data_IF_925768316114
#
_entry.id   IF_925768316114
#
_cell.length_a   1.000
_cell.length_b   1.000
_cell.length_c   1.000
_cell.angle_alpha   90.00
_cell.angle_beta   90.00
_cell.angle_gamma   90.00
#
_symmetry.space_group_name_H-M   'P 1'
#
loop_
_entity.id
_entity.type
_entity.pdbx_description
1 polymer ?
#
# COMPACT_ATOMS: atom_id res chain seq x y z
N UNK A 1 11.10 1.09 -82.02
CA UNK A 1 10.31 0.60 -81.12
C UNK A 1 10.34 1.09 -79.99
N UNK A 2 9.30 1.68 -79.21
CA UNK A 2 8.95 2.48 -78.17
C UNK A 2 9.52 1.92 -76.68
N UNK A 3 10.05 1.94 -75.56
CA UNK A 3 9.32 1.70 -74.53
C UNK A 3 8.94 2.44 -73.57
N UNK A 4 7.16 2.08 -73.31
CA UNK A 4 5.85 2.50 -72.64
C UNK A 4 6.63 2.58 -70.99
N UNK A 5 6.61 3.64 -70.62
CA UNK A 5 6.82 3.80 -69.40
C UNK A 5 5.57 3.63 -68.67
N UNK A 6 5.58 2.43 -67.45
CA UNK A 6 4.05 2.59 -66.41
C UNK A 6 4.78 3.54 -65.71
N UNK A 7 3.48 4.88 -65.38
CA UNK A 7 3.15 5.21 -63.98
C UNK A 7 2.80 4.49 -62.79
N UNK A 8 3.33 4.36 -61.63
CA UNK A 8 2.50 3.72 -61.19
C UNK A 8 1.72 4.86 -59.63
N UNK A 9 0.44 4.27 -59.38
CA UNK A 9 -0.56 5.15 -58.92
C UNK A 9 -0.27 5.53 -57.68
N UNK A 10 0.25 7.00 -57.33
CA UNK A 10 0.43 7.77 -55.92
C UNK A 10 -0.71 8.08 -55.33
N UNK A 11 -2.03 6.97 -55.26
CA UNK A 11 -2.86 7.24 -54.94
C UNK A 11 -3.42 6.06 -53.45
N UNK A 12 -2.41 4.99 -54.08
CA UNK A 12 -2.42 3.60 -53.18
C UNK A 12 -1.81 3.54 -51.95
N UNK A 13 -0.59 4.59 -51.89
CA UNK A 13 0.45 5.15 -50.42
C UNK A 13 -0.73 6.11 -50.05
N UNK A 14 -1.76 6.67 -49.91
CA UNK A 14 -2.28 7.29 -49.09
C UNK A 14 -3.20 6.57 -48.47
N UNK A 15 -4.07 6.24 -49.07
CA UNK A 15 -4.98 5.40 -47.89
C UNK A 15 -4.35 4.13 -47.30
N UNK A 16 -3.30 3.80 -47.17
CA UNK A 16 -2.71 2.72 -46.75
C UNK A 16 -1.71 3.87 -45.17
N UNK A 17 -1.69 4.94 -45.46
CA UNK A 17 -1.40 5.71 -44.38
C UNK A 17 -2.09 6.71 -43.49
N UNK A 18 -3.76 6.55 -43.62
CA UNK A 18 -4.50 6.70 -43.32
C UNK A 18 -5.30 5.61 -42.60
N UNK A 19 -5.16 4.42 -43.03
CA UNK A 19 -5.68 3.12 -42.30
C UNK A 19 -4.85 2.41 -40.96
N UNK A 20 -3.48 2.82 -41.62
CA UNK A 20 -2.75 2.68 -40.23
C UNK A 20 -2.46 3.94 -39.26
N UNK A 21 -3.08 4.71 -39.59
CA UNK A 21 -3.21 6.19 -38.48
C UNK A 21 -4.67 5.90 -37.51
N UNK A 22 -5.76 5.29 -38.76
CA UNK A 22 -6.72 4.63 -37.52
C UNK A 22 -6.86 3.02 -37.09
N UNK A 23 -5.26 2.62 -36.77
CA UNK A 23 -5.07 1.13 -36.03
C UNK A 23 -4.54 1.30 -35.05
N UNK A 24 -4.25 2.43 -34.57
CA UNK A 24 -3.30 3.21 -33.49
C UNK A 24 -4.28 3.79 -32.70
N UNK A 25 -5.48 4.39 -32.67
CA UNK A 25 -6.39 4.65 -31.89
C UNK A 25 -7.32 3.72 -31.65
N UNK A 26 -7.19 2.72 -30.87
CA UNK A 26 -8.04 2.16 -29.75
C UNK A 26 -9.14 3.10 -29.72
N UNK A 27 -10.02 2.90 -29.77
CA UNK A 27 -11.19 3.39 -28.72
C UNK A 27 -10.63 3.67 -27.41
N UNK A 28 -10.30 4.29 -26.50
CA UNK A 28 -10.17 4.45 -25.05
C UNK A 28 -11.60 4.15 -25.06
N UNK A 29 -12.08 3.00 -24.34
CA UNK A 29 -13.59 2.98 -24.09
C UNK A 29 -13.53 3.63 -22.59
N UNK A 30 -14.07 4.27 -22.32
CA UNK A 30 -14.81 4.85 -21.25
C UNK A 30 -15.52 4.27 -20.74
N UNK A 31 -14.77 3.37 -19.75
CA UNK A 31 -15.47 2.78 -18.59
C UNK A 31 -15.57 3.32 -17.45
N UNK A 32 -16.63 3.06 -16.62
CA UNK A 32 -16.76 3.59 -15.58
C UNK A 32 -16.17 2.99 -14.62
N UNK A 33 -15.55 3.51 -13.29
CA UNK A 33 -14.36 3.14 -12.23
C UNK A 33 -15.30 2.17 -11.24
N UNK A 34 -14.91 0.74 -11.36
CA UNK A 34 -15.31 -0.33 -10.86
C UNK A 34 -15.74 0.38 -9.19
N UNK A 35 -17.00 -0.23 -8.79
CA UNK A 35 -16.96 0.33 -7.58
C UNK A 35 -15.72 0.02 -6.18
N UNK A 36 -15.94 1.02 -5.41
CA UNK A 36 -14.67 0.76 -4.44
C UNK A 36 -14.61 -0.78 -3.87
N UNK A 37 -16.14 -1.19 -3.26
CA UNK A 37 -15.97 -2.72 -2.81
C UNK A 37 -15.75 -3.94 -4.30
N UNK A 38 -15.75 -3.61 -5.18
CA UNK A 38 -15.19 -4.42 -6.40
C UNK A 38 -13.43 -4.15 -6.68
N UNK A 39 -13.24 -3.10 -6.41
CA UNK A 39 -11.76 -2.49 -6.12
C UNK A 39 -11.10 -3.76 -4.74
N UNK A 40 -11.70 -3.39 -3.78
CA UNK A 40 -11.38 -3.80 -2.49
C UNK A 40 -11.39 -5.45 -2.50
N UNK A 41 -11.99 -6.35 -2.90
CA UNK A 41 -12.36 -7.49 -3.26
C UNK A 41 -10.95 -7.70 -4.46
N UNK A 42 -10.44 -7.53 -5.06
CA UNK A 42 -9.42 -7.72 -5.72
C UNK A 42 -7.73 -6.94 -5.01
N UNK A 43 -8.17 -6.41 -4.02
CA UNK A 43 -6.79 -6.17 -2.98
C UNK A 43 -5.61 -6.92 -3.09
N UNK A 44 -5.76 -8.07 -3.18
CA UNK A 44 -4.96 -9.68 -2.41
C UNK A 44 -4.23 -9.43 -4.14
N UNK A 45 -4.41 -8.71 -5.43
CA UNK A 45 -3.46 -8.96 -6.07
C UNK A 45 -2.70 -7.25 -6.26
N UNK A 46 -2.72 -6.43 -5.24
CA UNK A 46 -1.91 -5.34 -5.24
C UNK A 46 -0.73 -5.98 -5.31
N UNK A 47 0.14 -4.71 -5.74
CA UNK A 47 1.50 -5.23 -5.82
C UNK A 47 2.13 -5.27 -4.00
N UNK A 48 1.76 -4.84 -3.08
CA UNK A 48 1.84 -4.02 -1.40
C UNK A 48 1.42 -5.78 -1.42
N UNK A 49 0.26 -6.24 -1.16
CA UNK A 49 -0.17 -7.39 -0.38
C UNK A 49 0.52 -8.44 -0.78
N UNK A 50 0.57 -8.85 -2.61
CA UNK A 50 1.63 -9.27 -2.99
C UNK A 50 3.18 -9.32 -2.36
N UNK A 51 3.67 -8.52 -2.13
CA UNK A 51 5.10 -8.22 -1.40
C UNK A 51 4.37 -8.98 -0.02
N UNK A 52 3.95 -8.28 0.69
CA UNK A 52 3.87 -9.08 2.46
C UNK A 52 3.27 -10.26 2.00
N UNK A 53 2.79 -11.06 1.23
CA UNK A 53 2.40 -11.90 1.29
C UNK A 53 3.68 -13.06 0.62
N UNK A 54 4.55 -12.96 -0.07
CA UNK A 54 5.63 -13.12 -0.61
C UNK A 54 7.00 -13.10 1.09
N UNK A 55 6.77 -12.01 1.72
CA UNK A 55 7.68 -11.84 2.96
C UNK A 55 6.85 -13.21 3.95
N UNK A 56 5.60 -13.06 4.12
CA UNK A 56 5.09 -14.15 5.09
C UNK A 56 5.61 -15.68 4.21
N UNK A 57 5.17 -16.33 2.91
CA UNK A 57 5.74 -17.17 2.24
C UNK A 57 7.41 -17.74 2.69
N UNK A 58 8.29 -16.57 2.95
CA UNK A 58 9.91 -16.46 3.24
C UNK A 58 9.69 -16.73 4.54
N UNK A 59 8.97 -16.53 5.45
CA UNK A 59 9.27 -16.66 7.12
C UNK A 59 8.33 -18.57 7.44
N UNK A 60 7.40 -18.52 6.05
CA UNK A 60 7.01 -19.95 6.47
C UNK A 60 8.11 -20.89 6.27
N UNK A 61 8.84 -21.13 4.77
CA UNK A 61 10.07 -21.61 4.24
C UNK A 61 10.92 -21.32 5.40
N UNK A 62 11.42 -20.65 6.33
CA UNK A 62 12.22 -20.31 7.36
C UNK A 62 11.60 -21.40 8.39
N UNK A 63 10.12 -21.53 9.13
CA UNK A 63 9.93 -22.22 9.83
C UNK A 63 10.07 -23.40 9.00
N UNK A 64 10.03 -24.02 8.45
CA UNK A 64 10.38 -25.41 7.67
C UNK A 64 11.62 -25.66 7.56
N UNK A 65 12.43 -24.79 6.97
CA UNK A 65 13.84 -24.69 7.39
C UNK A 65 14.71 -25.33 8.81
N UNK A 66 13.65 -24.59 9.94
CA UNK A 66 14.01 -24.78 11.32
C UNK A 66 14.34 -26.03 11.37
N UNK A 67 12.65 -27.15 11.17
CA UNK A 67 12.89 -28.02 10.99
C UNK A 67 13.39 -29.27 10.49
N UNK A 68 14.15 -28.39 9.33
CA UNK A 68 15.28 -30.03 8.99
C UNK A 68 16.05 -30.19 9.80
N UNK A 69 16.91 -31.62 9.77
CA UNK A 69 17.72 -32.02 10.69
C UNK A 69 19.27 -31.38 9.83
N UNK A 70 20.43 -30.89 10.47
CA UNK A 70 21.76 -30.99 9.71
C UNK A 70 21.92 -32.15 8.93
N UNK A 71 22.58 -32.21 8.29
CA UNK A 71 23.00 -33.14 7.21
C UNK A 71 24.12 -33.77 7.74
N UNK A 72 24.28 -35.63 7.31
CA UNK A 72 25.38 -36.25 8.02
C UNK A 72 26.39 -35.79 7.16
N UNK A 73 27.44 -35.63 7.31
CA UNK A 73 28.69 -35.58 6.90
C UNK A 73 29.53 -36.93 6.48
N UNK A 74 29.93 -37.16 5.50
CA UNK A 74 30.94 -38.43 5.26
C UNK A 74 32.11 -37.89 5.29
N UNK A 75 33.17 -38.43 6.12
CA UNK A 75 34.61 -38.61 5.82
C UNK A 75 35.29 -39.45 5.33
N UNK A 76 36.91 -39.00 4.59
CA UNK A 76 37.28 -40.11 3.85
C UNK A 76 39.18 -39.34 4.77
N UNK A 77 39.15 -40.55 5.44
CA UNK A 77 41.03 -39.81 6.15
C UNK A 77 41.73 -41.01 5.38
N UNK A 78 43.15 -40.11 4.83
CA UNK A 78 44.15 -41.13 4.86
C UNK A 78 45.47 -41.38 5.16
N UNK A 79 45.53 -41.74 6.41
CA UNK A 79 46.75 -42.03 7.46
C UNK A 79 47.79 -42.31 7.33
N UNK A 80 48.94 -42.25 7.92
CA UNK A 80 50.21 -43.47 7.95
C UNK A 80 50.61 -43.45 6.34
N UNK A 81 50.43 -42.50 5.14
CA UNK A 81 50.74 -42.52 4.00
C UNK A 81 51.96 -41.36 3.61
N UNK A 82 52.60 -41.79 2.76
CA UNK A 82 53.72 -41.08 1.83
C UNK A 82 54.67 -40.18 2.72
N UNK A 83 55.07 -40.79 3.80
CA UNK A 83 56.24 -40.68 5.01
C UNK A 83 57.19 -41.14 4.75
N UNK A 84 58.40 -41.36 5.83
CA UNK A 84 60.09 -42.20 5.48
C UNK A 84 59.74 -43.51 6.27
N UNK A 85 60.43 -43.79 6.09
CA UNK A 85 60.53 -45.22 7.07
C UNK A 85 59.76 -46.46 7.00
N UNK A 86 59.07 -46.93 8.05
CA UNK A 86 57.68 -47.68 7.86
C UNK A 86 56.31 -47.24 7.19
N UNK A 87 56.63 -45.64 7.14
CA UNK A 87 55.04 -45.02 6.11
C UNK A 87 55.06 -44.51 5.07
N UNK A 88 56.66 -45.38 4.18
CA UNK A 88 57.26 -44.90 2.80
C UNK A 88 55.66 -45.64 2.01
N UNK A 89 55.46 -44.55 0.86
CA UNK A 89 54.06 -45.16 -0.19
C UNK A 89 53.03 -45.13 0.81
N UNK A 90 52.06 -46.83 0.36
CA UNK A 90 51.03 -46.84 0.73
C UNK A 90 50.83 -47.93 1.41
N UNK A 91 51.93 -48.81 1.65
CA UNK A 91 51.84 -50.45 1.79
C UNK A 91 51.14 -50.46 3.40
N UNK A 92 51.60 -49.03 4.48
CA UNK A 92 51.07 -49.45 5.78
C UNK A 92 50.05 -48.02 5.83
N UNK A 93 48.96 -47.23 5.20
CA UNK A 93 48.40 -46.18 5.29
C UNK A 93 47.36 -46.84 6.02
N UNK A 94 46.97 -46.34 6.73
CA UNK A 94 45.21 -46.48 7.15
C UNK A 94 44.20 -45.37 6.10
N UNK A 95 43.15 -46.04 6.11
CA UNK A 95 42.07 -45.62 5.74
C UNK A 95 40.80 -45.73 6.65
N UNK A 96 40.13 -44.19 6.59
CA UNK A 96 38.97 -44.58 7.68
C UNK A 96 37.71 -44.00 6.30
N UNK A 97 36.91 -44.54 6.63
CA UNK A 97 35.22 -44.07 5.91
C UNK A 97 34.45 -43.77 7.17
N UNK A 98 33.94 -42.83 7.37
CA UNK A 98 32.89 -42.53 8.43
C UNK A 98 31.86 -41.38 8.30
N UNK A 99 31.22 -41.72 8.94
CA UNK A 99 29.79 -40.98 8.93
C UNK A 99 29.95 -40.17 10.23
N UNK A 100 29.67 -38.76 10.35
CA UNK A 100 29.44 -38.04 11.27
C UNK A 100 27.94 -37.18 11.28
N UNK A 101 27.06 -37.19 12.34
CA UNK A 101 26.23 -36.77 12.81
C UNK A 101 26.57 -35.81 14.02
N UNK A 102 25.59 -34.31 13.74
CA UNK A 102 25.12 -33.67 14.85
C UNK A 102 24.08 -34.21 15.49
N UNK A 103 23.72 -34.34 16.74
CA UNK A 103 22.76 -34.73 17.33
C UNK A 103 21.78 -34.20 17.83
N UNK A 104 22.38 -32.62 17.64
CA UNK A 104 21.12 -31.28 18.05
C UNK A 104 21.06 -31.35 19.32
N UNK A 105 21.04 -32.21 20.39
CA UNK A 105 21.24 -31.80 21.72
C UNK A 105 20.26 -30.39 22.60
N UNK A 106 20.25 -30.53 23.64
CA UNK A 106 19.58 -29.45 24.51
C UNK A 106 18.30 -28.51 24.22
N UNK A 107 17.72 -29.30 23.10
CA UNK A 107 16.64 -28.50 22.74
C UNK A 107 16.76 -27.47 21.57
N UNK A 108 18.16 -27.53 21.21
CA UNK A 108 18.66 -26.48 19.83
C UNK A 108 17.64 -26.43 18.53
N UNK A 109 16.87 -27.70 18.07
CA UNK A 109 16.22 -27.80 17.13
C UNK A 109 14.41 -26.99 17.78
N UNK A 110 14.15 -27.63 18.86
CA UNK A 110 12.88 -27.02 19.15
C UNK A 110 13.32 -25.16 19.70
N UNK A 111 13.77 -25.07 20.38
CA UNK A 111 14.20 -23.38 20.18
C UNK A 111 13.92 -23.07 19.04
N UNK A 112 15.26 -23.37 18.32
CA UNK A 112 15.12 -22.90 16.64
C UNK A 112 13.57 -22.63 15.72
N UNK A 113 12.95 -24.02 16.33
CA UNK A 113 11.65 -23.91 15.49
C UNK A 113 10.79 -23.08 16.02
N UNK A 114 11.04 -22.94 17.58
CA UNK A 114 9.76 -21.79 18.47
C UNK A 114 10.11 -20.21 18.07
N UNK A 115 11.49 -19.87 17.85
CA UNK A 115 11.73 -19.18 17.52
C UNK A 115 11.16 -18.45 15.97
N UNK A 116 11.61 -19.08 14.84
CA UNK A 116 10.80 -19.23 13.54
C UNK A 116 10.17 -18.99 13.35
N UNK A 117 9.14 -19.81 14.12
CA UNK A 117 7.59 -20.05 14.35
C UNK A 117 7.15 -18.47 14.95
N UNK A 118 7.42 -17.67 16.07
CA UNK A 118 7.06 -16.40 16.12
C UNK A 118 7.31 -15.70 15.67
N UNK A 119 8.94 -15.71 14.89
CA UNK A 119 9.15 -14.71 13.93
C UNK A 119 7.88 -14.30 12.54
N UNK A 120 7.56 -15.88 12.05
CA UNK A 120 6.33 -16.23 11.08
C UNK A 120 5.01 -15.48 11.82
N UNK A 121 4.87 -15.79 12.79
CA UNK A 121 3.62 -15.06 13.50
C UNK A 121 3.38 -13.56 13.56
N UNK A 122 4.77 -12.71 13.87
CA UNK A 122 5.05 -11.26 14.00
C UNK A 122 5.52 -10.92 12.12
N UNK A 123 5.42 -11.81 11.08
CA UNK A 123 5.68 -11.19 9.50
C UNK A 123 4.06 -11.68 9.17
N UNK A 124 3.00 -12.75 9.76
CA UNK A 124 2.14 -12.91 9.31
C UNK A 124 0.81 -11.79 9.80
N UNK A 125 1.13 -11.13 11.02
CA UNK A 125 0.43 -9.76 12.03
C UNK A 125 1.06 -8.40 10.90
N UNK A 126 1.99 -8.49 10.57
CA UNK A 126 2.62 -7.19 9.03
C UNK A 126 1.76 -7.38 7.76
N UNK A 127 1.65 -8.46 7.67
CA UNK A 127 0.94 -8.65 6.43
C UNK A 127 -0.14 -8.42 6.50
N UNK A 128 -1.24 -9.32 7.55
CA UNK A 128 -2.81 -8.81 7.78
C UNK A 128 -2.60 -6.74 8.10
N UNK A 129 -1.50 -5.79 8.43
CA UNK A 129 -1.85 -4.54 8.83
C UNK A 129 -1.57 -3.96 7.28
N UNK A 130 -0.57 -4.82 6.51
CA UNK A 130 -0.28 -4.57 5.10
C UNK A 130 -1.60 -3.87 4.34
N UNK A 131 -2.52 -5.02 4.46
CA UNK A 131 -3.50 -5.41 3.52
C UNK A 131 -4.46 -4.38 4.49
N UNK A 132 -4.54 -4.15 5.03
CA UNK A 132 -5.48 -3.02 6.11
C UNK A 132 -4.90 -1.60 5.43
N UNK A 133 -3.82 -1.30 5.53
CA UNK A 133 -3.41 -0.31 4.90
C UNK A 133 -3.45 0.23 3.23
N UNK A 134 -3.17 -0.90 2.53
CA UNK A 134 -3.53 -1.17 0.80
C UNK A 134 -5.09 -0.60 0.90
N UNK A 135 -5.70 -0.79 2.09
CA UNK A 135 -7.40 -0.98 1.55
C UNK A 135 -7.39 0.61 1.83
N UNK A 136 -7.34 1.27 2.94
CA UNK A 136 -7.31 2.65 3.69
C UNK A 136 -6.29 3.53 2.40
N UNK A 137 -5.18 3.18 1.49
CA UNK A 137 -4.38 3.98 0.33
C UNK A 137 -5.50 4.15 -0.74
N UNK A 138 -6.17 2.50 -1.47
CA UNK A 138 -7.56 2.57 -2.12
C UNK A 138 -8.66 3.47 -1.76
N UNK A 139 -9.08 3.51 -0.82
CA UNK A 139 -10.24 4.32 -0.33
C UNK A 139 -10.22 5.89 -0.36
N UNK A 140 -8.64 6.44 0.13
CA UNK A 140 -8.46 7.57 -0.02
C UNK A 140 -8.30 8.10 -1.53
N UNK A 141 -7.69 7.30 -2.60
CA UNK A 141 -7.63 7.60 -3.71
C UNK A 141 -8.17 7.69 -4.66
N UNK A 142 -9.34 6.88 -4.35
CA UNK A 142 -10.65 6.35 -4.73
C UNK A 142 -11.50 7.99 -4.73
N UNK A 143 -11.40 8.27 -3.31
CA UNK A 143 -12.81 9.64 -2.75
C UNK A 143 -11.81 10.59 -3.26
N UNK A 144 -10.52 11.06 -3.63
CA UNK A 144 -9.80 12.11 -4.04
C UNK A 144 -10.07 12.11 -5.36
N UNK A 145 -10.20 11.08 -6.60
CA UNK A 145 -10.50 10.85 -7.36
C UNK A 145 -11.90 11.35 -7.83
N UNK A 146 -12.65 10.88 -6.91
CA UNK A 146 -14.22 11.41 -6.84
C UNK A 146 -14.88 13.08 -6.33
N UNK A 147 -13.52 13.80 -5.45
CA UNK A 147 -13.83 14.84 -5.33
C UNK A 147 -13.26 15.75 -6.33
N UNK A 148 -12.39 15.13 -6.79
CA UNK A 148 -11.67 16.23 -7.92
C UNK A 148 -12.89 16.06 -9.05
N UNK A 149 -13.48 14.80 -9.61
CA UNK A 149 -14.71 14.83 -10.51
C UNK A 149 -15.89 15.89 -9.89
N UNK A 150 -16.30 15.98 -9.04
CA UNK A 150 -17.23 16.93 -8.44
C UNK A 150 -17.13 18.31 -8.83
N UNK A 151 -15.69 18.62 -8.26
CA UNK A 151 -14.82 19.88 -8.80
C UNK A 151 -15.14 20.40 -10.20
N UNK A 152 -14.49 19.64 -10.76
CA UNK A 152 -14.57 19.87 -12.39
C UNK A 152 -16.15 19.78 -12.70
N UNK A 153 -17.06 18.84 -12.17
CA UNK A 153 -18.75 19.29 -12.62
C UNK A 153 -18.93 20.78 -12.44
N UNK A 154 -18.63 21.09 -11.26
CA UNK A 154 -18.99 22.58 -10.37
C UNK A 154 -18.49 23.79 -11.17
N UNK A 155 -17.25 23.30 -11.62
CA UNK A 155 -16.52 24.28 -12.62
C UNK A 155 -17.28 24.54 -14.12
N UNK A 156 -17.69 23.62 -14.34
CA UNK A 156 -18.73 23.33 -15.72
C UNK A 156 -19.76 24.66 -15.30
N UNK A 157 -20.48 23.79 -14.46
CA UNK A 157 -21.76 24.27 -14.07
C UNK A 157 -21.52 25.98 -13.87
N UNK A 158 -20.23 26.47 -13.25
CA UNK A 158 -19.95 27.74 -12.99
C UNK A 158 -19.60 28.54 -14.35
N UNK A 159 -19.11 27.63 -15.10
CA UNK A 159 -18.60 27.92 -16.68
C UNK A 159 -19.79 28.85 -17.02
N UNK A 160 -20.89 27.68 -17.48
CA UNK A 160 -22.36 27.95 -18.00
C UNK A 160 -22.94 28.76 -17.19
N UNK A 161 -23.09 29.32 -16.29
CA UNK A 161 -23.75 30.14 -15.36
C UNK A 161 -23.24 31.69 -15.84
N UNK A 162 -21.79 31.75 -15.93
CA UNK A 162 -21.32 33.40 -16.14
C UNK A 162 -20.95 33.38 -17.72
N UNK A 163 -20.78 31.88 -18.75
CA UNK A 163 -21.32 32.94 -19.64
C UNK A 163 -23.13 33.32 -20.38
N UNK A 164 -23.91 32.66 -19.03
CA UNK A 164 -25.02 33.25 -19.54
C UNK A 164 -25.50 34.16 -18.85
N UNK A 165 -25.02 34.98 -17.87
CA UNK A 165 -24.77 36.24 -16.97
C UNK A 165 -24.31 37.19 -17.53
N UNK A 166 -22.82 36.88 -18.13
CA UNK A 166 -22.21 37.52 -19.38
C UNK A 166 -23.26 38.37 -20.94
N UNK A 167 -23.96 37.00 -21.55
CA UNK A 167 -24.51 37.37 -22.30
C UNK A 167 -25.75 37.98 -21.79
N UNK A 168 -26.28 37.88 -21.08
CA UNK A 168 -27.49 38.95 -20.39
C UNK A 168 -27.29 40.08 -19.86
N UNK A 169 -26.05 40.37 -19.49
CA UNK A 169 -25.38 41.68 -19.80
C UNK A 169 -25.25 42.38 -20.78
N UNK A 170 -24.40 42.07 -21.61
CA UNK A 170 -23.60 42.61 -23.20
C UNK A 170 -25.95 43.13 -23.68
N UNK A 171 -26.76 42.01 -23.53
CA UNK A 171 -28.05 42.51 -24.16
C UNK A 171 -28.52 43.81 -23.51
N UNK A 172 -28.14 44.34 -22.60
CA UNK A 172 -28.88 45.05 -21.51
C UNK A 172 -27.61 46.67 -21.95
N UNK A 173 -26.60 46.12 -22.28
CA UNK A 173 -25.40 47.70 -22.78
C UNK A 173 -26.25 47.49 -24.55
N UNK A 174 -26.09 46.47 -25.07
CA UNK A 174 -26.75 46.80 -26.33
C UNK A 174 -28.28 47.75 -26.37
N UNK A 175 -29.22 47.68 -25.20
CA UNK A 175 -30.33 48.25 -25.04
C UNK A 175 -30.16 49.60 -24.51
N UNK A 176 -28.79 50.22 -24.25
CA UNK A 176 -28.29 51.19 -23.31
C UNK A 176 -28.99 51.37 -21.97
N UNK A 177 -29.29 50.17 -21.04
CA UNK A 177 -29.53 50.20 -19.97
C UNK A 177 -28.19 50.01 -18.95
N UNK A 178 -27.55 49.42 -19.71
CA UNK A 178 -25.92 49.36 -18.59
C UNK A 178 -24.76 50.03 -19.43
N UNK A 179 -23.89 50.17 -18.62
CA UNK A 179 -22.45 50.83 -19.40
C UNK A 179 -21.58 49.74 -20.29
N UNK A 180 -20.86 50.08 -20.84
CA UNK A 180 -20.09 49.21 -21.61
C UNK A 180 -19.13 48.25 -20.59
N UNK A 181 -19.00 49.18 -19.35
CA UNK A 181 -17.52 48.59 -18.78
C UNK A 181 -18.30 47.09 -18.28
N UNK A 182 -19.72 47.14 -18.13
CA UNK A 182 -20.14 45.35 -17.62
C UNK A 182 -20.43 44.37 -18.73
N UNK A 183 -20.03 44.59 -19.66
CA UNK A 183 -20.30 43.61 -20.82
C UNK A 183 -18.56 43.36 -20.70
N UNK A 184 -17.76 44.15 -20.51
CA UNK A 184 -16.12 43.55 -20.72
C UNK A 184 -16.20 42.61 -19.54
N UNK A 185 -16.83 43.17 -18.42
CA UNK A 185 -16.18 42.75 -17.09
C UNK A 185 -16.99 41.38 -17.51
N UNK A 186 -17.98 40.91 -17.65
CA UNK A 186 -18.72 39.58 -17.71
C UNK A 186 -17.63 39.01 -18.66
N UNK A 187 -17.37 39.59 -19.99
CA UNK A 187 -16.54 38.61 -20.59
C UNK A 187 -14.99 37.84 -20.17
N UNK A 188 -14.39 38.95 -19.63
CA UNK A 188 -13.29 39.10 -18.19
C UNK A 188 -13.64 37.68 -17.57
N UNK A 189 -14.92 37.26 -16.84
CA UNK A 189 -14.97 36.47 -15.88
C UNK A 189 -15.51 35.56 -16.69
N UNK A 190 -16.29 35.06 -17.55
CA UNK A 190 -16.03 34.12 -18.73
C UNK A 190 -15.04 33.58 -18.86
N UNK A 191 -13.99 34.56 -19.14
CA UNK A 191 -12.93 33.59 -19.89
C UNK A 191 -11.92 33.12 -18.23
N UNK A 192 -12.25 34.03 -17.30
CA UNK A 192 -11.50 33.39 -15.66
C UNK A 192 -11.93 31.81 -15.52
N UNK A 193 -13.79 32.17 -15.82
CA UNK A 193 -14.14 30.54 -15.35
C UNK A 193 -13.82 29.15 -16.28
N UNK A 194 -13.58 29.67 -17.77
CA UNK A 194 -12.50 28.90 -18.76
C UNK A 194 -11.55 28.20 -17.83
N UNK A 195 -10.71 29.08 -17.44
CA UNK A 195 -9.45 28.35 -16.86
C UNK A 195 -9.76 27.91 -15.78
N UNK A 196 -10.40 28.18 -15.14
CA UNK A 196 -10.45 27.19 -13.36
C UNK A 196 -11.31 25.93 -14.30
N UNK A 197 -11.95 26.04 -14.93
CA UNK A 197 -12.70 24.69 -15.60
C UNK A 197 -11.75 23.72 -16.25
N UNK A 198 -10.69 24.46 -17.37
CA UNK A 198 -9.61 23.60 -17.41
C UNK A 198 -8.61 23.03 -16.42
N UNK A 199 -8.56 23.83 -15.47
CA UNK A 199 -7.70 23.28 -14.03
C UNK A 199 -8.56 21.98 -13.75
N UNK A 200 -9.77 22.47 -13.25
CA UNK A 200 -10.15 21.10 -12.41
C UNK A 200 -10.56 20.23 -13.79
N UNK A 201 -10.79 20.32 -14.98
CA UNK A 201 -10.44 18.96 -15.57
C UNK A 201 -9.29 18.22 -15.87
N UNK A 202 -8.09 18.94 -15.58
CA UNK A 202 -7.04 18.57 -15.52
C UNK A 202 -6.89 17.97 -14.14
N UNK A 203 -6.99 18.55 -13.26
CA UNK A 203 -6.80 17.99 -12.00
C UNK A 203 -7.66 16.54 -11.47
N UNK A 204 -9.09 16.46 -12.36
CA UNK A 204 -9.89 15.27 -12.26
C UNK A 204 -8.91 14.29 -13.06
N UNK A 205 -8.76 14.44 -14.59
CA UNK A 205 -7.88 13.44 -15.06
C UNK A 205 -6.47 13.00 -14.58
N UNK A 206 -6.11 13.71 -13.87
CA UNK A 206 -4.75 13.15 -12.67
C UNK A 206 -5.26 12.36 -11.93
N UNK A 207 -6.66 12.67 -11.49
CA UNK A 207 -6.75 11.62 -9.90
C UNK A 207 -6.91 10.48 -10.49
N UNK A 208 -7.87 10.13 -11.70
CA UNK A 208 -8.15 9.24 -12.54
C UNK A 208 -6.83 8.00 -12.54
N UNK A 209 -6.35 8.97 -13.72
CA UNK A 209 -4.91 8.26 -13.39
C UNK A 209 -3.85 7.71 -12.43
N UNK A 210 -4.24 8.37 -11.32
CA UNK A 210 -3.67 8.03 -9.97
C UNK A 210 -4.18 6.60 -9.50
N UNK A 211 -6.01 6.79 -9.53
CA UNK A 211 -6.44 5.51 -9.16
C UNK A 211 -6.24 4.50 -9.87
N UNK A 212 -6.31 4.59 -11.40
CA UNK A 212 -6.12 3.56 -12.55
C UNK A 212 -4.76 2.90 -12.11
N UNK A 213 -3.72 3.54 -11.43
CA UNK A 213 -2.13 3.05 -11.67
C UNK A 213 -2.38 2.42 -10.28
N UNK A 214 -3.09 2.91 -9.12
CA UNK A 214 -3.27 2.40 -8.10
C UNK A 214 -3.98 0.81 -7.75
N UNK A 215 -4.99 1.02 -9.08
CA UNK A 215 -5.84 0.34 -8.45
C UNK A 215 -5.39 -1.64 -9.69
N UNK A 216 -4.62 -0.82 -10.45
CA UNK A 216 -4.36 -1.72 -11.64
C UNK A 216 -5.26 -2.07 -13.12
N UNK A 217 -6.20 -0.94 -13.03
CA UNK A 217 -7.21 -1.30 -13.78
C UNK A 217 -6.37 -1.40 -14.95
N UNK A 218 -6.90 -2.41 -16.45
CA UNK A 218 -6.42 -2.05 -17.83
C UNK A 218 -6.71 -1.06 -18.46
N UNK A 219 -8.16 -0.04 -17.90
CA UNK A 219 -8.51 0.76 -18.55
C UNK A 219 -8.15 1.92 -18.15
N UNK A 220 -8.23 2.96 -18.46
CA UNK A 220 -8.49 4.34 -17.86
C UNK A 220 -9.60 4.36 -17.28
N UNK A 221 -9.74 4.99 -16.04
CA UNK A 221 -10.61 5.29 -15.26
C UNK A 221 -11.50 6.91 -15.71
N UNK A 222 -12.48 6.53 -16.46
CA UNK A 222 -13.24 8.22 -17.40
C UNK A 222 -14.64 8.81 -16.16
N UNK A 223 -14.57 8.06 -15.37
CA UNK A 223 -15.78 8.77 -14.87
C UNK A 223 -15.95 7.93 -12.61
N UNK A 224 -16.71 8.20 -12.13
CA UNK A 224 -16.63 7.35 -10.73
C UNK A 224 -18.59 7.40 -10.62
N UNK A 225 -19.30 6.58 -10.75
CA UNK A 225 -20.71 6.61 -10.25
C UNK A 225 -20.83 6.30 -8.86
N UNK A 226 -20.73 5.35 -8.24
CA UNK A 226 -20.70 4.94 -6.92
C UNK A 226 -19.96 6.05 -5.76
N UNK A 227 -20.95 6.59 -4.96
CA UNK A 227 -20.00 7.63 -4.40
C UNK A 227 -19.72 7.27 -2.71
N UNK A 228 -18.57 7.64 -2.21
CA UNK A 228 -18.01 7.54 -1.27
C UNK A 228 -18.31 8.55 -0.22
N UNK A 229 -18.15 9.88 -0.87
CA UNK A 229 -18.37 10.94 -0.27
C UNK A 229 -19.50 11.41 0.02
N UNK A 230 -20.76 10.33 -0.31
CA UNK A 230 -22.36 10.54 0.59
C UNK A 230 -22.85 9.43 0.97
N UNK A 231 -21.74 8.62 1.03
CA UNK A 231 -21.81 7.49 2.18
C UNK A 231 -22.59 7.97 3.45
N UNK A 232 -23.18 7.19 4.43
CA UNK A 232 -23.56 7.71 5.64
C UNK A 232 -22.89 7.58 6.47
N UNK A 233 -22.06 8.00 7.59
CA UNK A 233 -21.16 8.41 8.38
C UNK A 233 -21.19 6.43 9.04
N UNK A 234 -19.99 6.24 9.24
CA UNK A 234 -19.89 5.21 10.22
C UNK A 234 -20.24 4.78 11.44
N UNK A 235 -20.53 4.48 12.30
CA UNK A 235 -21.19 4.31 13.54
C UNK A 235 -20.02 3.85 14.59
N UNK A 236 -19.14 4.54 15.50
CA UNK A 236 -18.00 4.58 16.29
C UNK A 236 -18.50 3.16 16.97
N UNK A 237 -17.82 2.05 16.61
CA UNK A 237 -17.87 1.28 17.31
C UNK A 237 -17.10 0.95 18.77
N UNK A 238 -17.26 -0.28 19.63
CA UNK A 238 -16.48 0.03 21.06
C UNK A 238 -14.84 0.10 20.47
N UNK A 239 -14.50 -0.05 21.84
CA UNK A 239 -12.63 0.52 22.01
C UNK A 239 -12.64 -1.04 21.48
N UNK A 240 -11.29 -1.41 20.34
CA UNK A 240 -10.77 -2.20 19.99
C UNK A 240 -9.84 -2.92 20.94
N UNK A 241 -9.59 -3.70 21.82
CA UNK A 241 -8.98 -3.66 23.16
C UNK A 241 -7.16 -4.16 22.05
N UNK A 242 -7.29 -4.57 20.71
CA UNK A 242 -6.32 -4.79 20.09
C UNK A 242 -6.01 -4.02 19.05
N UNK A 243 -5.46 -3.11 18.99
CA UNK A 243 -5.25 -2.82 18.08
C UNK A 243 -4.37 -3.13 17.24
N UNK A 244 -4.15 -3.40 15.63
CA UNK A 244 -3.18 -4.48 14.52
C UNK A 244 -1.73 -4.09 14.70
N UNK A 245 -1.62 -2.86 15.58
CA UNK A 245 -0.07 -2.08 15.28
C UNK A 245 0.11 -2.78 16.97
N UNK A 246 -0.41 -2.58 17.80
CA UNK A 246 0.01 -3.08 19.43
C UNK A 246 0.15 -4.82 19.36
N UNK A 247 -0.71 -5.84 18.23
CA UNK A 247 -0.61 -7.06 17.97
C UNK A 247 0.81 -7.24 16.99
N UNK A 248 1.05 -6.44 16.64
CA UNK A 248 2.59 -6.58 15.86
C UNK A 248 3.61 -6.44 16.58
N UNK A 249 3.57 -5.39 17.71
CA UNK A 249 4.61 -5.09 18.19
C UNK A 249 5.10 -6.01 19.35
N UNK A 250 3.46 -6.91 20.06
CA UNK A 250 3.23 -8.00 20.85
C UNK A 250 4.23 -9.24 20.33
N UNK A 251 3.84 -9.64 19.16
CA UNK A 251 4.27 -10.76 18.64
C UNK A 251 5.99 -10.85 18.13
N UNK A 252 6.31 -9.28 17.43
CA UNK A 252 7.85 -8.94 17.73
C UNK A 252 8.82 -8.98 19.07
N UNK A 253 8.11 -8.81 20.49
CA UNK A 253 8.40 -8.88 21.34
C UNK A 253 8.44 -10.37 21.80
N UNK A 254 7.51 -11.37 21.63
CA UNK A 254 7.51 -12.33 22.01
C UNK A 254 8.57 -13.58 20.85
N UNK A 255 8.47 -12.97 19.65
CA UNK A 255 9.98 -13.46 18.65
C UNK A 255 11.42 -13.22 19.22
N UNK A 256 11.56 -11.73 19.70
CA UNK A 256 12.69 -11.06 20.52
C UNK A 256 12.92 -11.99 21.90
N UNK A 257 12.15 -12.66 22.14
CA UNK A 257 12.03 -13.48 23.86
C UNK A 257 12.72 -14.76 23.19
N UNK A 258 11.95 -15.54 22.52
CA UNK A 258 12.17 -17.34 21.65
C UNK A 258 13.95 -16.73 20.93
N UNK A 259 14.46 -15.63 20.54
CA UNK A 259 15.63 -15.43 20.38
C UNK A 259 16.89 -15.38 21.65
N UNK A 260 16.54 -14.91 22.52
CA UNK A 260 17.14 -15.15 23.74
C UNK A 260 17.36 -17.02 23.75
N UNK A 261 16.03 -17.88 23.57
CA UNK A 261 16.25 -19.15 24.38
C UNK A 261 17.21 -19.83 23.03
N UNK A 262 17.38 -19.05 21.94
CA UNK A 262 18.21 -19.93 20.64
C UNK A 262 19.54 -20.14 21.44
N UNK A 263 19.69 -18.15 22.09
CA UNK A 263 21.16 -17.89 22.30
C UNK A 263 21.89 -18.35 23.63
N UNK A 264 20.44 -18.71 24.13
CA UNK A 264 20.92 -19.52 25.62
C UNK A 264 21.49 -21.00 25.16
N UNK A 265 20.48 -21.65 24.21
CA UNK A 265 20.86 -23.09 24.26
C UNK A 265 22.30 -23.37 23.44
N UNK A 266 22.48 -22.27 22.09
CA UNK A 266 23.78 -22.10 21.48
C UNK A 266 25.50 -22.02 22.26
N UNK A 267 25.11 -21.35 23.57
CA UNK A 267 25.98 -21.37 24.32
C UNK A 267 26.22 -23.26 25.26
N UNK A 268 25.54 -23.82 24.82
CA UNK A 268 25.86 -25.18 25.16
C UNK A 268 26.96 -25.97 24.16
N UNK A 269 27.56 -26.66 24.72
CA UNK A 269 28.72 -27.31 23.71
C UNK A 269 27.67 -28.92 22.56
N UNK A 270 28.01 -28.47 21.64
CA UNK A 270 27.14 -29.59 20.61
C UNK A 270 27.72 -30.75 20.67
N UNK A 271 26.89 -32.17 20.22
CA UNK A 271 27.71 -33.02 20.74
C UNK A 271 27.40 -33.86 18.89
N UNK A 272 29.04 -34.26 18.17
CA UNK A 272 28.38 -35.14 17.04
C UNK A 272 28.87 -36.38 17.76
N UNK A 273 28.37 -37.15 16.97
CA UNK A 273 28.71 -38.94 16.83
C UNK A 273 28.91 -39.27 15.45
N UNK A 274 29.82 -40.25 15.40
CA UNK A 274 30.49 -40.53 14.37
C UNK A 274 30.89 -42.36 14.33
N UNK A 275 30.62 -42.64 13.24
CA UNK A 275 30.37 -44.34 13.31
C UNK A 275 31.51 -44.44 11.68
N UNK A 276 32.42 -45.55 11.85
CA UNK A 276 32.83 -46.00 10.70
C UNK A 276 33.98 -46.92 10.66
N UNK A 277 34.32 -47.02 9.12
CA UNK A 277 35.01 -48.35 9.07
C UNK A 277 36.50 -47.94 9.05
N UNK A 278 37.92 -48.63 9.47
CA UNK A 278 39.00 -48.31 9.35
C UNK A 278 39.98 -49.47 8.35
N UNK A 279 40.49 -49.53 7.76
CA UNK A 279 41.09 -50.34 7.08
C UNK A 279 42.80 -50.00 7.29
N UNK A 280 43.43 -51.20 8.43
CA UNK A 280 44.88 -51.08 8.42
C UNK A 280 45.34 -51.88 7.38
N UNK A 281 46.44 -51.03 6.64
CA UNK A 281 46.70 -52.05 5.48
C UNK A 281 48.20 -52.90 5.87
N UNK A 282 49.22 -52.20 7.17
CA UNK A 282 50.33 -53.06 7.64
C UNK A 282 49.77 -54.38 8.33
N UNK A 283 48.13 -54.42 8.45
CA UNK A 283 48.08 -55.73 9.79
C UNK A 283 47.39 -56.21 8.56
N UNK A 284 46.68 -56.01 7.34
CA UNK A 284 45.68 -56.75 6.54
C UNK A 284 44.47 -56.63 7.39
N UNK A 285 44.32 -55.60 8.49
CA UNK A 285 43.00 -55.96 8.81
C UNK A 285 42.04 -54.50 8.68
N UNK A 286 40.75 -55.20 9.38
CA UNK A 286 39.62 -54.30 9.09
C UNK A 286 38.66 -54.01 10.53
N UNK A 287 38.94 -52.54 11.13
CA UNK A 287 37.69 -52.34 12.12
C UNK A 287 37.10 -51.39 12.40
N UNK A 288 35.52 -51.52 13.04
CA UNK A 288 34.53 -50.57 13.72
C UNK A 288 35.46 -49.54 14.54
N UNK A 289 35.01 -48.03 13.85
CA UNK A 289 35.55 -46.97 14.88
C UNK A 289 34.17 -46.61 14.98
N UNK A 290 34.13 -46.07 16.44
CA UNK A 290 32.92 -45.14 16.61
C UNK A 290 33.54 -44.38 17.85
N UNK A 291 33.12 -42.35 17.55
CA UNK A 291 33.51 -41.39 17.83
C UNK A 291 32.85 -40.38 18.48
N UNK A 292 32.85 -39.82 19.33
CA UNK A 292 32.40 -39.05 20.36
C UNK A 292 32.68 -37.81 20.25
N UNK A 293 32.38 -36.54 19.29
CA UNK A 293 33.17 -35.14 19.54
C UNK A 293 32.14 -34.16 20.23
N UNK A 294 32.55 -33.15 20.93
CA UNK A 294 31.99 -31.94 21.79
C UNK A 294 33.25 -31.30 21.67
N UNK A 295 32.81 -29.81 21.53
CA UNK A 295 34.14 -28.55 21.77
C UNK A 295 33.91 -28.34 23.07
N UNK A 296 34.39 -27.96 23.50
CA UNK A 296 34.73 -27.07 24.89
C UNK A 296 35.09 -25.87 24.39
N UNK A 297 33.71 -25.09 25.24
CA UNK A 297 33.56 -24.05 25.60
C UNK A 297 34.54 -23.02 26.73
N UNK A 298 35.94 -23.26 26.49
CA UNK A 298 36.91 -22.30 27.34
C UNK A 298 36.64 -20.71 27.11
N UNK A 299 37.03 -20.35 25.74
CA UNK A 299 36.77 -18.91 25.31
C UNK A 299 35.35 -18.30 25.22
N UNK A 300 34.89 -18.87 24.42
CA UNK A 300 33.15 -18.25 23.44
C UNK A 300 32.55 -19.46 24.53
N UNK A 301 31.57 -18.77 25.27
CA UNK A 301 30.50 -18.91 26.16
C UNK A 301 29.27 -18.43 25.85
N UNK A 302 29.60 -18.01 24.38
CA UNK A 302 28.07 -17.11 23.55
C UNK A 302 27.24 -16.06 23.99
N UNK A 303 28.27 -15.38 25.80
CA UNK A 303 28.15 -14.24 26.30
C UNK A 303 27.40 -13.00 25.77
N UNK A 304 27.99 -12.93 25.00
CA UNK A 304 27.90 -11.58 23.78
C UNK A 304 26.50 -11.29 23.15
N UNK A 305 26.29 -12.36 22.58
CA UNK A 305 25.46 -12.68 21.83
C UNK A 305 23.71 -12.79 22.62
N UNK A 306 23.75 -13.46 23.85
CA UNK A 306 23.20 -13.72 24.84
C UNK A 306 22.73 -12.22 24.99
N UNK A 307 23.62 -11.21 25.90
CA UNK A 307 23.27 -9.77 25.93
C UNK A 307 22.79 -9.36 25.16
N UNK A 308 23.31 -9.19 23.76
CA UNK A 308 22.85 -8.60 22.55
C UNK A 308 21.32 -9.15 22.23
N UNK A 309 20.96 -10.73 22.52
CA UNK A 309 19.49 -10.83 22.27
C UNK A 309 18.44 -10.11 23.41
N UNK A 310 19.06 -9.98 24.47
CA UNK A 310 18.38 -9.45 25.62
C UNK A 310 18.26 -7.79 25.73
N UNK A 311 19.14 -7.27 25.05
CA UNK A 311 18.91 -5.85 24.66
C UNK A 311 18.16 -5.78 23.66
N UNK A 312 17.83 -6.23 22.45
CA UNK A 312 17.23 -6.41 21.51
C UNK A 312 15.28 -7.03 22.10
N UNK A 313 15.33 -7.39 23.27
CA UNK A 313 13.91 -7.94 23.29
C UNK A 313 13.93 -6.84 24.79
N UNK A 314 14.71 -5.96 25.45
CA UNK A 314 14.22 -5.06 26.10
C UNK A 314 13.76 -3.71 24.79
N UNK A 315 14.54 -3.71 23.39
CA UNK A 315 14.14 -2.47 22.60
C UNK A 315 12.86 -3.13 22.33
N UNK A 316 12.48 -4.16 22.19
CA UNK A 316 11.10 -4.78 21.40
C UNK A 316 10.19 -4.63 22.44
N UNK A 317 10.22 -4.45 23.68
CA UNK A 317 9.32 -4.28 24.92
C UNK A 317 9.05 -2.91 25.24
N UNK A 318 9.84 -1.65 24.86
CA UNK A 318 10.01 -0.85 24.85
C UNK A 318 8.88 -0.11 23.54
N UNK A 319 9.47 -0.53 22.76
CA UNK A 319 8.48 -0.39 21.54
C UNK A 319 6.93 -1.11 21.84
N UNK A 320 6.89 -1.88 22.33
CA UNK A 320 5.51 -2.25 22.84
C UNK A 320 4.89 -1.04 23.36
N UNK A 321 5.27 -0.62 24.42
CA UNK A 321 4.79 0.22 25.46
C UNK A 321 4.68 1.30 24.54
N UNK A 322 5.55 1.89 23.57
CA UNK A 322 5.37 2.82 22.51
C UNK A 322 3.91 2.89 21.82
N UNK A 323 3.89 1.86 21.06
CA UNK A 323 3.04 1.36 20.37
C UNK A 323 1.21 1.16 20.65
N UNK A 324 1.38 1.12 22.41
CA UNK A 324 0.50 1.33 23.09
C UNK A 324 -0.69 1.91 23.73
N UNK A 325 0.22 3.37 23.73
CA UNK A 325 0.42 4.48 23.83
C UNK A 325 -0.32 5.25 22.64
N UNK A 326 0.36 5.21 21.76
CA UNK A 326 0.61 5.77 20.53
C UNK A 326 -1.25 4.97 19.66
N UNK A 327 -1.25 3.68 19.75
CA UNK A 327 -2.71 3.60 19.37
C UNK A 327 -3.84 4.12 20.16
N UNK A 328 -3.68 4.42 21.43
CA UNK A 328 -4.40 5.05 22.58
C UNK A 328 -4.50 6.91 21.78
N UNK A 329 -3.83 7.18 22.08
CA UNK A 329 -3.68 8.73 21.22
C UNK A 329 -4.24 9.05 20.18
N UNK A 330 -3.73 8.30 19.09
CA UNK A 330 -3.84 7.92 17.81
C UNK A 330 -5.85 7.67 17.69
N UNK A 331 -6.30 6.97 18.23
CA UNK A 331 -7.69 6.36 18.29
C UNK A 331 -8.40 7.35 18.79
N UNK A 332 -7.83 8.29 19.73
CA UNK A 332 -8.65 9.42 20.60
C UNK A 332 -8.51 10.49 19.49
N UNK A 333 -7.33 10.87 18.55
CA UNK A 333 -7.39 11.64 17.77
C UNK A 333 -8.78 11.48 16.34
N UNK A 334 -8.34 10.51 16.17
CA UNK A 334 -9.23 9.92 15.14
C UNK A 334 -10.98 10.17 15.48
N UNK A 335 -11.14 9.57 16.33
CA UNK A 335 -12.29 9.59 16.56
C UNK A 335 -12.94 11.41 17.22
N UNK A 336 -12.45 12.15 17.50
CA UNK A 336 -12.39 13.84 17.78
C UNK A 336 -12.22 14.45 16.45
N UNK A 337 -11.59 13.77 15.65
CA UNK A 337 -11.17 14.19 14.05
C UNK A 337 -12.77 14.00 13.27
N UNK A 338 -13.31 12.62 13.23
CA UNK A 338 -14.11 12.06 12.72
C UNK A 338 -15.70 13.10 12.97
N UNK A 339 -15.60 13.34 14.45
CA UNK A 339 -16.59 13.86 15.04
C UNK A 339 -16.78 15.21 14.57
N UNK A 340 -15.40 15.95 14.19
CA UNK A 340 -15.66 17.24 13.76
C UNK A 340 -16.03 17.19 12.45
N UNK A 341 -15.56 16.75 11.45
CA UNK A 341 -15.56 16.23 10.36
C UNK A 341 -17.31 16.18 9.99
N UNK A 342 -18.18 15.28 10.66
CA UNK A 342 -19.19 14.87 10.79
C UNK A 342 -20.28 16.24 10.97
N UNK A 343 -19.86 17.34 11.65
CA UNK A 343 -20.45 18.73 11.61
C UNK A 343 -20.05 19.49 10.93
N UNK A 344 -18.87 19.17 10.39
CA UNK A 344 -18.35 19.95 9.24
C UNK A 344 -19.66 19.82 7.96
N UNK A 345 -19.67 18.72 7.88
CA UNK A 345 -20.27 18.36 6.32
C UNK A 345 -21.57 19.11 6.97
N UNK A 346 -22.57 18.62 7.86
CA UNK A 346 -23.47 18.85 8.15
C UNK A 346 -23.79 20.33 7.98
N UNK A 347 -22.63 21.45 8.73
CA UNK A 347 -22.91 22.68 8.72
C UNK A 347 -22.41 23.25 6.98
N UNK A 348 -21.42 22.55 6.16
CA UNK A 348 -21.30 23.08 4.94
C UNK A 348 -22.88 22.75 3.87
N UNK A 349 -23.42 21.61 4.53
CA UNK A 349 -24.73 21.46 3.48
C UNK A 349 -25.73 22.68 4.26
N UNK A 350 -25.85 22.89 5.20
CA UNK A 350 -26.69 24.16 5.75
C UNK A 350 -26.50 25.52 4.48
N UNK A 351 -25.02 25.59 4.71
CA UNK A 351 -24.58 27.01 3.63
C UNK A 351 -24.64 26.61 2.16
N UNK A 352 -24.98 25.42 1.62
CA UNK A 352 -24.97 25.08 0.25
C UNK A 352 -26.40 25.64 0.44
N UNK A 353 -27.36 24.89 0.98
CA UNK A 353 -28.65 25.17 1.08
C UNK A 353 -28.99 26.37 1.09
N UNK A 354 -28.21 27.63 2.04
CA UNK A 354 -28.68 28.89 2.08
C UNK A 354 -28.37 29.97 0.94
N UNK A 355 -26.94 29.22 0.94
CA UNK A 355 -26.26 29.86 -0.73
C UNK A 355 -27.03 29.84 -2.05
N UNK A 356 -27.67 28.46 -1.94
CA UNK A 356 -28.58 28.42 -2.94
C UNK A 356 -29.74 29.24 -3.23
N UNK A 357 -30.45 29.40 -2.52
CA UNK A 357 -31.88 29.95 -2.09
C UNK A 357 -31.05 31.58 -2.73
N UNK A 358 -30.33 32.74 -1.74
CA UNK A 358 -29.43 33.71 -1.95
C UNK A 358 -29.19 33.81 -3.26
N UNK A 359 -28.60 32.73 -4.44
CA UNK A 359 -28.56 33.48 -5.57
C UNK A 359 -29.75 32.87 -6.17
N UNK A 360 -30.30 32.07 -5.77
CA UNK A 360 -32.24 32.13 -7.01
C UNK A 360 -32.73 33.44 -6.31
N UNK A 361 -32.71 34.20 -5.42
CA UNK A 361 -33.79 35.47 -5.05
C UNK A 361 -33.03 36.36 -5.70
N UNK A 362 -31.52 36.84 -5.28
CA UNK A 362 -30.56 37.34 -6.50
C UNK A 362 -30.97 37.64 -8.46
N UNK A 363 -31.22 36.18 -8.70
CA UNK A 363 -31.10 36.60 -9.91
C UNK A 363 -32.28 36.65 -10.47
N UNK A 364 -33.50 36.72 -9.86
CA UNK A 364 -35.00 37.15 -9.76
C UNK A 364 -35.04 38.69 -9.70
N UNK A 365 -34.40 38.96 -8.86
CA UNK A 365 -33.81 40.65 -8.23
C UNK A 365 -33.16 41.45 -9.10
N UNK A 366 -32.23 40.75 -10.23
CA UNK A 366 -31.66 41.07 -11.10
C UNK A 366 -32.27 41.10 -12.23
N UNK A 367 -33.09 40.72 -12.83
CA UNK A 367 -33.72 40.08 -13.95
C UNK A 367 -35.24 40.82 -13.82
N UNK A 368 -35.44 41.70 -12.90
CA UNK A 368 -36.10 42.44 -12.12
C UNK A 368 -35.74 44.00 -12.03
N UNK A 369 -34.24 44.08 -12.16
CA UNK A 369 -33.73 45.19 -11.99
C UNK A 369 -33.67 45.94 -10.73
N UNK A 370 -34.06 44.89 -9.71
CA UNK A 370 -34.26 45.67 -8.09
C UNK A 370 -32.55 44.93 -7.71
N UNK A 371 -31.62 44.34 -8.35
CA UNK A 371 -30.57 43.77 -7.02
C UNK A 371 -28.96 44.40 -8.60
N UNK A 372 -28.05 44.72 -8.08
CA UNK A 372 -27.02 45.14 -8.56
C UNK A 372 -26.25 43.85 -9.35
N UNK A 373 -26.09 43.80 -10.62
CA UNK A 373 -24.65 42.77 -11.25
C UNK A 373 -24.06 42.75 -10.56
N UNK A 374 -23.11 43.34 -9.58
CA UNK A 374 -22.41 43.17 -8.38
C UNK A 374 -22.87 42.32 -7.38
N UNK A 375 -24.15 42.44 -6.83
CA UNK A 375 -24.30 41.76 -5.71
C UNK A 375 -24.86 40.23 -6.27
N UNK A 376 -25.61 39.94 -7.22
CA UNK A 376 -25.50 38.72 -8.17
C UNK A 376 -24.06 38.19 -8.33
N UNK A 377 -23.33 38.30 -8.79
CA UNK A 377 -22.08 37.89 -8.80
C UNK A 377 -21.39 37.82 -6.87
N UNK A 378 -21.42 38.72 -6.29
CA UNK A 378 -21.24 37.82 -5.07
C UNK A 378 -21.85 37.01 -4.13
N UNK A 379 -23.22 36.93 -4.93
CA UNK A 379 -24.02 35.56 -4.22
C UNK A 379 -23.68 34.35 -4.66
N UNK A 380 -23.15 34.64 -6.30
CA UNK A 380 -22.85 33.60 -7.46
C UNK A 380 -21.40 32.88 -6.71
N UNK A 381 -20.46 33.85 -6.33
CA UNK A 381 -19.46 33.03 -5.51
C UNK A 381 -19.53 32.49 -4.38
N UNK A 382 -20.02 33.10 -3.21
CA UNK A 382 -20.85 32.68 -1.99
C UNK A 382 -21.52 31.27 -3.04
N UNK A 383 -22.35 30.79 -3.33
CA UNK A 383 -22.70 29.32 -3.58
C UNK A 383 -21.38 28.39 -4.19
N UNK A 384 -20.51 29.24 -5.14
CA UNK A 384 -19.64 28.52 -5.91
C UNK A 384 -18.62 27.58 -4.39
N UNK A 385 -18.62 28.99 -3.96
CA UNK A 385 -17.58 28.59 -2.32
C UNK A 385 -18.52 27.47 -1.24
N UNK A 386 -19.47 27.71 -0.99
CA UNK A 386 -20.54 27.26 -0.26
C UNK A 386 -20.40 25.31 -0.54
N UNK A 387 -20.61 25.54 -2.01
CA UNK A 387 -20.51 24.14 -2.66
C UNK A 387 -18.67 23.34 -2.72
N UNK A 388 -17.92 24.38 -3.10
CA UNK A 388 -16.59 23.46 -3.41
C UNK A 388 -16.18 23.37 -1.69
N UNK A 389 -16.69 23.80 -0.36
CA UNK A 389 -16.14 23.75 0.96
C UNK A 389 -17.32 22.02 1.14
N UNK A 390 -18.82 22.12 0.59
CA UNK A 390 -19.09 20.98 0.93
C UNK A 390 -18.29 19.93 0.40
N UNK A 391 -18.08 19.72 -0.95
CA UNK A 391 -17.32 18.70 -1.30
C UNK A 391 -15.97 18.55 -0.25
N UNK A 392 -15.15 19.78 -0.16
CA UNK A 392 -13.82 19.85 1.18
C UNK A 392 -14.37 18.55 1.99
N UNK A 393 -15.68 19.20 2.97
CA UNK A 393 -16.00 18.81 3.99
C UNK A 393 -16.06 17.41 4.21
N UNK A 394 -16.86 16.78 2.66
CA UNK A 394 -17.33 15.43 2.59
C UNK A 394 -15.78 14.14 2.49
N UNK A 395 -15.12 14.92 2.13
CA UNK A 395 -13.64 14.05 1.92
C UNK A 395 -12.87 14.46 3.08
N UNK A 396 -12.74 15.26 3.88
CA UNK A 396 -12.41 15.30 5.30
C UNK A 396 -12.68 14.89 5.98
N UNK A 397 -14.18 14.25 6.16
CA UNK A 397 -15.16 12.98 7.06
C UNK A 397 -14.54 11.64 6.32
N UNK A 398 -14.37 10.96 4.84
CA UNK A 398 -13.74 9.62 4.12
C UNK A 398 -12.84 9.82 4.98
N UNK A 399 -12.07 10.63 4.68
CA UNK A 399 -10.42 10.66 5.32
C UNK A 399 -10.32 10.13 7.00
N UNK A 400 -11.26 10.81 7.83
CA UNK A 400 -11.53 10.53 8.51
C UNK A 400 -11.87 9.25 9.37
N UNK A 401 -13.05 8.60 8.62
CA UNK A 401 -13.63 7.03 8.53
C UNK A 401 -12.36 6.35 7.77
N UNK A 402 -11.22 6.69 7.00
CA UNK A 402 -10.62 5.66 6.73
C UNK A 402 -9.54 5.68 7.93
N UNK A 403 -8.75 6.62 8.04
CA UNK A 403 -7.93 6.84 9.15
C UNK A 403 -8.56 5.85 10.49
N UNK A 404 -9.42 6.29 11.29
CA UNK A 404 -10.04 5.53 12.39
C UNK A 404 -10.38 3.76 11.47
N UNK A 405 -10.80 3.01 10.46
CA UNK A 405 -11.05 1.99 10.38
C UNK A 405 -9.52 1.06 10.37
N UNK A 406 -8.74 2.07 9.98
CA UNK A 406 -7.29 1.48 9.70
C UNK A 406 -6.97 1.17 11.73
N UNK A 407 -6.93 2.19 12.57
CA UNK A 407 -6.81 2.15 13.46
C UNK A 407 -7.16 0.90 14.13
N UNK A 408 -8.27 0.54 14.01
CA UNK A 408 -9.57 -0.28 14.26
C UNK A 408 -9.07 -1.52 13.81
N UNK A 409 -8.14 -1.81 12.43
CA UNK A 409 -7.53 -3.34 11.79
C UNK A 409 -9.01 -3.78 10.89
N UNK A 410 -10.10 -3.09 10.48
CA UNK A 410 -10.36 -3.15 9.64
C UNK A 410 -10.55 -2.31 8.54
N UNK A 411 -10.81 -3.01 7.05
CA UNK A 411 -10.53 -1.92 6.18
C UNK A 411 -12.13 -1.07 5.67
N UNK A 412 -11.80 0.04 5.27
CA UNK A 412 -12.61 1.19 5.52
C UNK A 412 -13.88 1.03 4.66
N UNK A 413 -15.12 1.13 4.69
CA UNK A 413 -16.60 0.83 4.03
C UNK A 413 -16.91 -0.32 3.56
N UNK A 414 -16.10 -1.39 4.30
CA UNK A 414 -16.55 -2.67 4.61
C UNK A 414 -17.96 -2.13 5.03
N UNK A 415 -19.16 -2.67 4.43
CA UNK A 415 -20.35 -2.64 5.61
C UNK A 415 -20.22 -3.83 6.51
N UNK A 416 -20.75 -3.32 7.90
CA UNK A 416 -21.20 -3.87 8.84
C UNK A 416 -22.14 -5.40 8.41
N UNK A 417 -20.85 -6.33 8.57
CA UNK A 417 -21.23 -7.80 8.32
C UNK A 417 -21.72 -8.06 10.19
#
# INVERSE_FOLDING_TARGET
MSPTSRRRPRYAVGCALAAIAATLASPVWADPAPTYAQLLAQLGNAPATLEAGANYDAAEARVRQARVRPNPVLGFDVENAYGSGPYSGLNNADMTLAISQDLELWGRRSTRIAAARAEAGAVGLQRDLAVIDAAGRLALIYAEAEAAQRRATLAEETLTLTVADARAALTLVEEGREPLLRGIQGEAEAASARATRDEAVAERDAAYARLTAVAMIPVPVTQIEDSLLDEAPTTIGSVIEDAPTVRVAEAQRSAAERRIDVQRVQARPDINASIGIRRFEAEDATALTFGVSMPLPLFDRNRGNIEAAQAEFRAADARLMSARQEAQADRAAAVARLSASVSRVNAADGGVTAAEEAYRLSRIGFESGRISQVELRVTRTALVNARSAAVDARLARVRAEIDLARLDGRAPFEGAQ
#
